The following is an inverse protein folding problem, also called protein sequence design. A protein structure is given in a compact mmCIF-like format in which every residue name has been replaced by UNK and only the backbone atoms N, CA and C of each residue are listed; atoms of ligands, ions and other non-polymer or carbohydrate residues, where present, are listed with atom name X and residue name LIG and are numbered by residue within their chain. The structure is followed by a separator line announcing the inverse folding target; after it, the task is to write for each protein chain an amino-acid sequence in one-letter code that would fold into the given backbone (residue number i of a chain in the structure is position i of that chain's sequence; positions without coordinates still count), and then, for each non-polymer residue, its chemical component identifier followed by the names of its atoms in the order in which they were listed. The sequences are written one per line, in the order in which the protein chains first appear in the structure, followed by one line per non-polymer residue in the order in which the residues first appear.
data_IF_964552811242
#
_entry.id   IF_964552811242
#
_cell.length_a   1.000
_cell.length_b   1.000
_cell.length_c   1.000
_cell.angle_alpha   90.00
_cell.angle_beta   90.00
_cell.angle_gamma   90.00
#
_symmetry.space_group_name_H-M   'P 1'
#
loop_
_entity.id
_entity.type
_entity.pdbx_description
1 polymer ?
#
# COMPACT_ATOMS: atom_id res chain seq x y z
N UNK A 1 -23.25 -12.72 5.58
CA UNK A 1 -21.80 -13.26 6.42
C UNK A 1 -20.93 -13.37 5.47
N UNK A 2 -19.59 -12.59 6.20
CA UNK A 2 -18.53 -12.49 5.48
C UNK A 2 -17.97 -13.97 4.91
N UNK A 3 -17.34 -13.79 3.91
CA UNK A 3 -16.60 -15.29 2.79
C UNK A 3 -15.64 -15.33 4.19
N UNK A 4 -15.48 -16.74 3.99
CA UNK A 4 -14.18 -17.11 4.46
C UNK A 4 -13.15 -17.41 4.05
N UNK A 5 -11.84 -16.61 4.84
CA UNK A 5 -10.31 -16.13 3.97
C UNK A 5 -9.70 -17.35 3.74
N UNK A 6 -9.89 -18.85 4.42
CA UNK A 6 -9.53 -19.66 4.76
C UNK A 6 -10.59 -20.65 4.08
N UNK A 7 -10.09 -20.92 2.58
CA UNK A 7 -11.09 -21.19 1.46
C UNK A 7 -11.05 -22.94 2.25
N UNK A 8 -9.99 -23.47 2.68
CA UNK A 8 -10.30 -25.15 2.62
C UNK A 8 -10.28 -25.30 4.04
N UNK A 9 -10.93 -24.56 5.14
CA UNK A 9 -10.92 -24.92 6.35
C UNK A 9 -11.59 -25.90 6.77
N UNK A 10 -12.79 -26.29 6.05
CA UNK A 10 -13.45 -27.14 6.19
C UNK A 10 -12.55 -28.93 6.25
N UNK A 11 -11.44 -28.72 4.82
CA UNK A 11 -11.14 -29.79 5.03
C UNK A 11 -9.54 -29.87 5.66
N UNK A 12 -9.50 -29.20 6.13
CA UNK A 12 -8.39 -29.27 7.38
C UNK A 12 -9.16 -29.50 8.57
N UNK A 13 -10.20 -29.13 8.67
CA UNK A 13 -10.84 -29.40 10.01
C UNK A 13 -11.16 -31.27 9.97
N UNK A 14 -12.00 -31.63 8.81
CA UNK A 14 -12.27 -32.64 8.50
C UNK A 14 -10.96 -33.95 8.42
N UNK A 15 -10.09 -33.55 8.04
CA UNK A 15 -8.70 -34.29 8.16
C UNK A 15 -8.02 -34.70 9.58
N UNK A 16 -8.59 -34.36 10.59
CA UNK A 16 -8.95 -35.31 12.31
C UNK A 16 -10.10 -35.69 13.10
N UNK A 17 -9.65 -36.08 14.15
CA UNK A 17 -10.55 -36.54 14.48
C UNK A 17 -10.41 -35.97 16.44
N UNK A 18 -11.68 -36.10 17.58
CA UNK A 18 -11.76 -35.80 18.66
C UNK A 18 -11.23 -34.58 18.64
N UNK A 19 -9.99 -34.49 19.83
CA UNK A 19 -9.62 -33.58 19.94
C UNK A 19 -8.68 -32.75 19.17
N UNK A 20 -7.50 -33.58 17.92
CA UNK A 20 -7.40 -32.33 16.83
C UNK A 20 -8.49 -31.99 16.21
N UNK A 21 -9.57 -32.64 16.26
CA UNK A 21 -10.55 -31.73 15.52
C UNK A 21 -10.90 -30.41 15.92
N UNK A 22 -11.09 -30.85 17.29
CA UNK A 22 -11.60 -29.38 18.25
C UNK A 22 -10.55 -28.29 18.25
N UNK A 23 -9.28 -28.72 18.58
CA UNK A 23 -8.25 -28.07 18.05
C UNK A 23 -8.06 -27.17 17.40
N UNK A 24 -8.33 -27.62 15.65
CA UNK A 24 -8.42 -27.38 14.03
C UNK A 24 -9.15 -26.44 14.11
N UNK A 25 -10.29 -26.45 14.75
CA UNK A 25 -11.33 -25.45 14.53
C UNK A 25 -11.12 -24.03 15.36
N UNK A 26 -10.61 -24.56 16.74
CA UNK A 26 -10.21 -23.28 17.43
C UNK A 26 -9.34 -22.39 16.76
N UNK A 27 -8.06 -23.30 16.60
CA UNK A 27 -6.71 -22.35 15.53
C UNK A 27 -7.15 -21.99 14.57
N UNK A 28 -8.18 -22.07 13.73
CA UNK A 28 -8.59 -21.81 12.64
C UNK A 28 -9.48 -20.85 12.78
N UNK A 29 -10.39 -20.48 13.56
CA UNK A 29 -11.02 -19.16 14.26
C UNK A 29 -10.32 -18.30 14.31
N UNK A 30 -9.43 -18.51 15.01
CA UNK A 30 -7.99 -17.79 15.68
C UNK A 30 -7.39 -17.03 14.40
N UNK A 31 -7.11 -18.09 13.39
CA UNK A 31 -6.37 -17.33 11.87
C UNK A 31 -7.30 -16.80 11.47
N UNK A 32 -8.45 -16.71 11.22
CA UNK A 32 -9.29 -16.11 10.65
C UNK A 32 -9.68 -14.64 11.38
N UNK A 33 -9.66 -14.71 12.38
CA UNK A 33 -9.96 -13.67 13.49
C UNK A 33 -8.53 -12.53 13.32
N UNK A 34 -7.35 -12.93 13.17
CA UNK A 34 -6.28 -12.09 13.21
C UNK A 34 -6.13 -11.70 11.50
N UNK A 35 -6.28 -12.56 10.66
CA UNK A 35 -6.54 -12.10 9.01
C UNK A 35 -7.29 -11.11 9.05
N UNK A 36 -7.93 -10.90 9.46
CA UNK A 36 -9.62 -10.05 9.75
C UNK A 36 -8.88 -8.80 10.70
N UNK A 37 -8.45 -9.25 11.12
CA UNK A 37 -7.48 -7.38 12.12
C UNK A 37 -6.88 -7.40 10.97
N UNK A 38 -5.93 -7.83 10.78
CA UNK A 38 -4.43 -7.60 9.41
C UNK A 38 -5.25 -6.80 8.20
N UNK A 39 -6.53 -6.76 7.85
CA UNK A 39 -7.16 -6.28 6.46
C UNK A 39 -6.89 -5.18 6.44
N UNK A 40 -6.44 -5.02 5.54
CA UNK A 40 -5.68 -3.15 5.17
C UNK A 40 -7.02 -2.16 5.21
N UNK A 41 -8.04 -2.75 4.27
CA UNK A 41 -8.95 -1.91 4.10
C UNK A 41 -9.87 -1.76 5.26
N UNK A 42 -10.22 -2.29 6.17
CA UNK A 42 -10.52 -2.80 7.64
C UNK A 42 -9.16 -2.09 8.45
N UNK A 43 -8.18 -2.17 8.08
CA UNK A 43 -6.99 -1.04 9.09
C UNK A 43 -6.96 0.24 8.86
N UNK A 44 -6.97 0.27 7.47
CA UNK A 44 -7.26 2.18 6.80
C UNK A 44 -8.45 2.64 7.74
N UNK A 45 -9.91 1.98 6.92
CA UNK A 45 -11.34 2.87 7.69
C UNK A 45 -10.95 2.92 9.05
N UNK A 46 -10.25 1.71 10.22
CA UNK A 46 -10.62 2.02 11.33
C UNK A 46 -9.52 3.35 11.46
N UNK A 47 -8.83 3.85 11.40
CA UNK A 47 -7.39 4.80 11.75
C UNK A 47 -7.73 6.44 10.89
N UNK A 48 -8.99 5.99 9.63
CA UNK A 48 -9.58 7.15 9.65
C UNK A 48 -11.08 7.42 9.39
N UNK A 49 -11.39 8.51 10.37
CA UNK A 49 -12.76 8.95 10.62
C UNK A 49 -13.13 10.23 9.89
N UNK A 50 -14.42 10.10 9.25
CA UNK A 50 -14.47 11.70 8.65
C UNK A 50 -16.15 11.72 9.96
N UNK A 51 -16.10 13.30 10.78
CA UNK A 51 -16.94 13.52 11.17
C UNK A 51 -17.21 15.19 10.98
N UNK A 52 -18.20 14.95 10.22
CA UNK A 52 -18.62 16.62 9.68
C UNK A 52 -17.54 16.89 8.42
N UNK A 53 -16.89 17.74 9.24
CA UNK A 53 -15.78 18.53 8.06
C UNK A 53 -14.38 18.04 8.61
N UNK A 54 -14.71 17.84 10.32
CA UNK A 54 -12.93 16.87 10.47
C UNK A 54 -12.58 15.86 9.71
N UNK A 55 -11.63 15.63 9.57
CA UNK A 55 -10.70 14.42 9.12
C UNK A 55 -9.37 13.70 10.15
N UNK A 56 -10.31 12.61 11.17
CA UNK A 56 -9.42 11.96 12.29
C UNK A 56 -8.62 10.97 11.75
N UNK A 57 -7.36 11.03 11.74
CA UNK A 57 -6.40 10.11 11.56
C UNK A 57 -5.89 9.27 12.18
N UNK A 58 -5.56 8.69 13.41
CA UNK A 58 -5.51 8.40 14.64
C UNK A 58 -5.52 9.34 15.68
N UNK A 59 -4.50 9.78 16.24
CA UNK A 59 -4.79 10.95 17.15
C UNK A 59 -4.93 12.31 16.60
N UNK A 60 -4.12 12.86 15.18
CA UNK A 60 -4.14 13.87 14.35
C UNK A 60 -5.85 14.19 13.81
N UNK A 61 -6.39 15.47 13.77
CA UNK A 61 -7.55 15.91 13.40
C UNK A 61 -7.05 16.96 12.38
N UNK A 62 -7.37 17.14 11.22
CA UNK A 62 -7.85 18.24 10.53
C UNK A 62 -8.82 18.70 10.10
N UNK A 63 -9.21 19.87 10.12
CA UNK A 63 -10.09 20.96 9.65
C UNK A 63 -10.43 20.81 8.16
N UNK A 64 -11.41 19.72 7.55
CA UNK A 64 -11.24 19.95 5.72
C UNK A 64 -11.49 21.65 5.11
N UNK A 65 -12.18 22.18 6.24
CA UNK A 65 -12.57 23.69 5.72
C UNK A 65 -11.69 24.76 5.14
N UNK A 66 -10.49 24.29 5.95
CA UNK A 66 -9.30 24.92 6.42
C UNK A 66 -8.06 24.39 5.60
N UNK A 67 -8.76 23.24 4.61
CA UNK A 67 -7.46 22.52 3.36
C UNK A 67 -7.53 22.95 1.98
N UNK A 68 -6.94 23.65 0.77
CA UNK A 68 -7.25 23.77 -0.21
C UNK A 68 -7.54 22.47 -0.88
N UNK A 69 -6.65 21.60 -0.93
CA UNK A 69 -6.52 20.33 -1.66
C UNK A 69 -5.61 19.09 -0.70
N UNK A 70 -7.05 18.06 -1.26
CA UNK A 70 -6.03 17.04 -0.31
C UNK A 70 -5.82 16.18 -1.27
N UNK A 71 -4.10 15.47 -1.74
CA UNK A 71 -3.59 14.53 -2.68
C UNK A 71 -3.89 13.38 -1.86
N UNK A 72 -3.18 12.53 -2.80
CA UNK A 72 -3.59 11.03 -2.36
C UNK A 72 -2.33 10.03 -3.30
N UNK A 73 -1.28 9.71 -2.53
CA UNK A 73 -0.27 8.91 -3.10
C UNK A 73 0.15 8.17 -2.32
N UNK A 74 1.19 7.43 -2.92
CA UNK A 74 1.81 5.76 -2.20
C UNK A 74 1.97 4.87 -3.40
N UNK A 75 2.34 3.79 -2.24
CA UNK A 75 2.28 2.01 -3.19
C UNK A 75 2.56 1.23 -2.18
N UNK A 76 2.32 0.07 -2.61
CA UNK A 76 3.02 -1.26 -2.02
C UNK A 76 1.47 -2.25 -2.10
N UNK A 77 1.77 -3.68 -2.19
CA UNK A 77 0.80 -5.27 -2.11
C UNK A 77 -0.47 -4.51 -2.13
N UNK A 78 -0.77 -3.51 -0.64
CA UNK A 78 -1.87 -3.72 0.16
C UNK A 78 -2.70 -2.14 -0.56
N UNK A 79 -1.96 -0.98 -1.27
CA UNK A 79 -2.34 0.20 -0.79
C UNK A 79 -3.30 0.46 -2.13
N UNK A 80 -3.77 -0.37 -2.71
CA UNK A 80 -5.09 0.15 -3.74
C UNK A 80 -6.29 -0.55 -2.80
N UNK A 81 -6.24 -1.63 -1.73
CA UNK A 81 -7.24 -1.60 -0.60
C UNK A 81 -7.62 -0.49 0.08
N UNK A 82 -6.30 0.16 0.81
CA UNK A 82 -5.96 1.73 1.17
C UNK A 82 -6.47 2.50 0.39
N UNK A 83 -6.48 2.84 -0.64
CA UNK A 83 -6.52 3.77 -1.86
C UNK A 83 -8.24 3.71 -1.84
N UNK A 84 -8.62 2.49 -1.55
CA UNK A 84 -10.36 1.99 -2.34
C UNK A 84 -10.77 2.78 -0.73
N UNK A 85 -10.17 2.41 0.60
CA UNK A 85 -11.15 3.12 1.51
C UNK A 85 -10.28 4.12 1.84
N UNK A 86 -9.61 4.96 1.81
CA UNK A 86 -9.56 6.56 1.83
C UNK A 86 -10.63 6.92 0.98
N UNK A 87 -10.96 7.01 -0.53
CA UNK A 87 -11.80 7.03 -1.65
C UNK A 87 -12.99 7.04 -0.69
N UNK A 88 -13.14 6.30 -0.41
CA UNK A 88 -14.85 5.75 0.43
C UNK A 88 -15.00 6.95 1.86
N UNK A 89 -14.50 7.48 2.03
CA UNK A 89 -14.35 8.14 3.45
C UNK A 89 -14.69 9.43 2.56
N UNK A 90 -13.06 9.69 2.30
CA UNK A 90 -12.98 11.70 1.58
C UNK A 90 -13.72 11.67 0.39
N UNK A 91 -14.17 10.99 -0.45
CA UNK A 91 -14.96 11.03 -1.79
C UNK A 91 -14.43 12.03 -3.04
N UNK A 92 -15.57 13.15 -3.25
CA UNK A 92 -15.01 13.86 -3.92
C UNK A 92 -13.90 15.03 -3.33
N UNK A 93 -13.59 15.29 -2.32
CA UNK A 93 -13.25 16.03 -1.22
C UNK A 93 -11.82 15.75 -1.62
N UNK A 94 -11.19 14.64 -2.42
CA UNK A 94 -9.99 14.38 -2.95
C UNK A 94 -10.09 14.61 -4.44
N UNK A 95 -8.67 16.07 -4.48
CA UNK A 95 -8.34 16.60 -5.59
C UNK A 95 -7.18 15.88 -6.83
N UNK A 96 -7.10 14.95 -6.21
CA UNK A 96 -5.82 14.24 -6.92
C UNK A 96 -4.95 13.00 -6.38
N UNK A 97 -4.74 11.84 -7.34
CA UNK A 97 -4.29 10.63 -6.18
C UNK A 97 -3.90 9.87 -7.66
N UNK A 98 -2.86 9.30 -6.82
CA UNK A 98 -1.52 8.21 -7.68
C UNK A 98 -1.65 7.25 -7.16
N UNK A 99 -1.37 6.13 -6.90
CA UNK A 99 -1.15 4.57 -6.00
C UNK A 99 -1.02 3.73 -7.11
N UNK A 100 0.48 3.34 -6.82
CA UNK A 100 1.44 2.23 -7.08
C UNK A 100 0.85 0.52 -6.27
N UNK A 101 0.34 -0.27 -7.17
CA UNK A 101 -0.46 -1.58 -6.76
C UNK A 101 0.14 -2.29 -7.66
N UNK A 102 0.12 -3.77 -7.26
CA UNK A 102 0.61 -4.95 -7.47
C UNK A 102 0.05 -5.08 -9.04
N UNK A 103 0.86 -5.62 -9.69
CA UNK A 103 0.37 -6.07 -11.36
C UNK A 103 -1.22 -7.35 -11.60
N UNK A 104 -1.96 -6.92 -12.00
CA UNK A 104 -2.92 -8.10 -11.68
C UNK A 104 -4.14 -7.93 -11.14
N UNK A 105 -3.85 -6.64 -9.82
CA UNK A 105 -4.93 -6.64 -9.07
C UNK A 105 -5.65 -5.25 -8.82
N UNK A 106 -5.79 -4.71 -10.09
CA UNK A 106 -6.65 -3.64 -10.19
C UNK A 106 -7.97 -3.23 -10.00
N UNK A 107 -8.69 -4.89 -10.15
CA UNK A 107 -9.85 -5.53 -10.47
C UNK A 107 -10.60 -5.17 -9.87
N UNK A 108 -10.01 -5.70 -8.57
CA UNK A 108 -10.38 -6.38 -7.46
C UNK A 108 -10.31 -4.72 -6.19
N UNK A 109 -10.61 -3.35 -6.79
CA UNK A 109 -10.83 -1.80 -6.21
C UNK A 109 -11.48 -0.85 -6.60
N UNK A 110 -12.07 -0.55 -6.27
CA UNK A 110 -13.12 0.50 -7.14
C UNK A 110 -12.56 2.23 -6.45
N UNK A 111 -11.85 2.76 -7.45
CA UNK A 111 -11.42 3.95 -7.02
C UNK A 111 -11.72 4.58 -8.75
N UNK A 112 -11.99 6.14 -8.67
CA UNK A 112 -12.41 7.04 -9.80
C UNK A 112 -11.96 8.12 -9.62
N UNK A 113 -11.21 8.93 -8.13
CA UNK A 113 -10.63 10.07 -7.64
C UNK A 113 -8.99 9.65 -7.96
N UNK A 114 -8.75 8.17 -7.01
CA UNK A 114 -7.54 7.68 -7.24
C UNK A 114 -6.64 6.74 -8.42
N UNK A 115 -5.82 7.37 -9.13
CA UNK A 115 -5.46 6.50 -10.02
C UNK A 115 -4.60 5.23 -9.67
N UNK A 116 -4.97 4.26 -10.52
CA UNK A 116 -3.99 2.93 -9.50
C UNK A 116 -3.20 2.45 -10.87
N UNK A 117 -2.35 2.46 -10.50
CA UNK A 117 -1.24 2.42 -11.24
C UNK A 117 -0.39 0.83 -11.08
N UNK A 118 -1.20 0.18 -12.05
CA UNK A 118 -0.21 -1.62 -11.70
C UNK A 118 1.43 -1.66 -12.08
N UNK A 119 2.26 -1.76 -11.57
CA UNK A 119 3.73 -1.95 -11.64
C UNK A 119 3.59 -3.13 -10.73
N UNK A 120 4.99 -3.74 -11.29
CA UNK A 120 5.88 -5.55 -10.81
C UNK A 120 6.69 -5.00 -9.88
N UNK A 121 6.46 -6.32 -9.17
CA UNK A 121 7.03 -6.73 -7.59
C UNK A 121 7.77 -8.14 -7.83
N UNK A 122 8.83 -8.95 -7.60
CA UNK A 122 10.08 -8.00 -6.55
C UNK A 122 10.75 -6.92 -7.76
N UNK A 123 11.16 -7.08 -8.58
CA UNK A 123 12.03 -5.91 -9.57
C UNK A 123 10.48 -5.40 -10.57
N UNK A 124 11.70 -3.76 -10.05
CA UNK A 124 10.74 -2.62 -10.52
C UNK A 124 10.62 -2.82 -12.40
N UNK A 125 9.64 -1.92 -12.40
CA UNK A 125 9.26 -1.76 -13.87
C UNK A 125 8.73 -0.71 -14.25
N UNK A 126 8.97 0.04 -15.76
CA UNK A 126 8.50 1.14 -16.49
C UNK A 126 7.16 1.70 -16.21
N UNK A 127 5.89 0.71 -15.40
CA UNK A 127 5.12 1.22 -14.83
C UNK A 127 5.47 1.96 -13.56
N UNK A 128 5.90 0.93 -12.44
CA UNK A 128 6.01 1.47 -11.40
C UNK A 128 6.85 2.83 -11.57
N UNK A 129 7.70 3.10 -12.28
CA UNK A 129 8.36 4.59 -12.11
C UNK A 129 7.87 5.60 -12.88
N UNK A 130 6.75 5.28 -14.14
CA UNK A 130 5.94 6.36 -14.37
C UNK A 130 4.80 6.33 -12.99
N UNK A 131 4.13 5.67 -12.43
CA UNK A 131 3.58 6.07 -11.21
C UNK A 131 4.40 6.97 -10.54
N UNK A 132 5.49 6.31 -10.48
CA UNK A 132 6.25 6.93 -9.49
C UNK A 132 6.70 8.85 -9.43
N UNK A 133 7.16 8.93 -10.91
CA UNK A 133 6.97 10.47 -11.49
C UNK A 133 5.65 10.92 -11.18
N UNK A 134 4.31 10.57 -11.57
CA UNK A 134 2.87 11.21 -11.39
C UNK A 134 3.16 11.77 -9.93
N UNK A 135 3.57 10.44 -9.16
CA UNK A 135 3.24 11.08 -7.53
C UNK A 135 4.26 12.16 -7.38
N UNK A 136 5.66 12.37 -7.64
CA UNK A 136 6.19 13.83 -7.60
C UNK A 136 5.58 14.50 -8.09
N UNK A 137 5.28 14.56 -9.31
CA UNK A 137 4.55 15.84 -9.95
C UNK A 137 3.60 16.72 -8.98
N UNK A 138 2.63 15.82 -8.09
CA UNK A 138 1.40 15.66 -7.77
C UNK A 138 1.85 16.35 -6.69
N UNK A 139 2.64 15.81 -5.97
CA UNK A 139 3.04 16.58 -4.84
C UNK A 139 3.75 17.61 -5.35
N UNK A 140 4.49 17.82 -6.40
CA UNK A 140 5.40 19.29 -6.36
C UNK A 140 4.54 20.43 -6.30
N UNK A 141 3.45 20.16 -6.36
CA UNK A 141 2.04 21.20 -6.82
C UNK A 141 1.68 21.28 -5.63
N UNK A 142 1.53 20.49 -4.50
CA UNK A 142 0.87 20.96 -2.82
C UNK A 142 1.67 22.31 -2.35
N UNK A 143 1.24 23.01 -2.17
CA UNK A 143 0.78 24.54 -1.35
C UNK A 143 1.12 24.18 -0.09
N UNK A 144 1.07 25.53 0.81
CA UNK A 144 0.80 25.72 2.24
C UNK A 144 -0.46 25.36 2.69
N UNK A 145 -1.45 24.91 3.26
CA UNK A 145 -2.73 24.62 3.56
C UNK A 145 -3.39 23.27 2.55
N UNK A 146 -2.30 22.43 1.99
CA UNK A 146 -2.89 20.91 1.54
C UNK A 146 -2.32 20.26 2.49
N UNK A 147 -3.42 18.48 2.32
CA UNK A 147 -3.04 17.64 2.83
C UNK A 147 -2.32 16.43 1.83
N UNK A 148 -1.76 16.04 2.03
CA UNK A 148 -0.80 14.95 1.57
C UNK A 148 -1.21 13.53 2.22
N UNK A 149 -1.70 12.63 1.86
CA UNK A 149 -1.80 10.88 2.27
C UNK A 149 -1.34 10.42 1.65
N UNK A 150 -0.44 9.60 2.41
CA UNK A 150 1.17 8.54 1.74
C UNK A 150 0.51 7.06 2.14
N UNK A 151 0.30 6.41 1.26
CA UNK A 151 -0.37 4.93 1.68
C UNK A 151 0.76 4.52 0.83
N UNK A 152 1.49 3.56 2.24
CA UNK A 152 2.77 2.87 2.18
C UNK A 152 2.30 1.66 2.58
N UNK A 153 2.48 0.54 2.16
CA UNK A 153 2.62 -1.29 3.03
C UNK A 153 3.55 -1.75 1.78
N UNK A 154 3.90 -3.21 2.48
CA UNK A 154 5.08 -4.02 1.72
C UNK A 154 5.40 -3.96 0.74
N UNK A 155 6.52 -4.09 0.09
CA UNK A 155 6.77 -3.88 -1.64
C UNK A 155 6.96 -2.93 -2.14
N UNK A 156 6.43 -1.53 -1.90
CA UNK A 156 6.91 -0.21 -1.92
C UNK A 156 8.12 0.19 -2.48
N UNK A 157 9.22 -0.90 -2.45
CA UNK A 157 10.58 -0.47 -2.86
C UNK A 157 10.60 -0.83 -4.20
N UNK A 158 9.80 -1.88 -4.83
CA UNK A 158 9.77 -2.10 -6.16
C UNK A 158 8.45 -1.63 -6.65
N UNK A 159 7.77 -1.33 -6.29
CA UNK A 159 6.50 -0.50 -6.72
C UNK A 159 6.74 0.93 -6.93
N UNK A 160 7.66 1.68 -6.12
CA UNK A 160 7.69 2.96 -6.20
C UNK A 160 8.82 3.29 -6.61
N UNK A 161 9.70 2.81 -7.74
CA UNK A 161 11.20 2.79 -8.24
C UNK A 161 10.80 4.45 -8.91
N UNK A 162 11.88 5.23 -8.43
CA UNK A 162 12.45 6.56 -8.94
C UNK A 162 13.85 7.17 -9.12
N UNK A 163 14.44 6.20 -9.73
CA UNK A 163 16.20 6.67 -9.68
C UNK A 163 15.90 8.24 -9.82
N UNK A 164 17.71 8.29 -8.77
CA UNK A 164 18.27 9.88 -9.15
C UNK A 164 18.67 10.40 -10.94
N UNK A 165 18.64 11.28 -11.06
CA UNK A 165 19.18 11.90 -12.10
C UNK A 165 20.68 10.86 -12.15
N UNK A 166 20.86 10.90 -13.92
CA UNK A 166 22.25 9.92 -14.07
C UNK A 166 22.41 8.71 -14.51
N UNK A 167 20.85 7.62 -13.05
CA UNK A 167 20.92 6.76 -13.37
C UNK A 167 19.71 6.28 -13.84
N UNK A 168 19.79 4.73 -14.82
CA UNK A 168 18.26 4.47 -15.03
C UNK A 168 17.91 3.47 -14.52
N UNK A 169 16.34 2.84 -14.54
CA UNK A 169 15.71 2.10 -13.78
C UNK A 169 16.34 0.00 -14.48
N UNK A 170 17.30 0.35 -15.42
CA UNK A 170 18.13 -0.82 -15.38
C UNK A 170 19.44 -1.04 -14.52
N UNK A 171 19.58 0.08 -14.26
CA UNK A 171 20.78 0.32 -13.46
C UNK A 171 21.15 0.03 -11.92
N UNK A 172 19.51 0.32 -11.21
CA UNK A 172 18.63 -0.03 -10.26
C UNK A 172 18.48 -1.58 -10.40
N UNK A 173 18.31 -2.24 -11.13
CA UNK A 173 17.64 -3.85 -11.04
C UNK A 173 18.69 -4.45 -10.95
N UNK A 174 20.16 -3.86 -11.79
CA UNK A 174 21.15 -4.37 -11.73
C UNK A 174 22.30 -4.12 -10.48
N UNK A 175 21.95 -2.96 -9.64
CA UNK A 175 22.85 -2.90 -8.59
C UNK A 175 21.66 -3.79 -7.26
N UNK A 176 20.03 -3.73 -7.42
CA UNK A 176 19.94 -5.07 -6.63
C UNK A 176 20.05 -6.00 -6.88
N UNK A 177 20.33 -6.51 -7.79
CA UNK A 177 20.52 -8.11 -8.28
C UNK A 177 21.79 -8.26 -7.39
N UNK A 178 23.16 -7.38 -7.70
CA UNK A 178 24.43 -7.55 -7.48
C UNK A 178 24.09 -8.04 -5.77
N UNK A 179 23.86 -6.44 -5.18
CA UNK A 179 23.06 -6.92 -3.90
C UNK A 179 22.12 -8.26 -2.98
N UNK A 180 21.74 -8.45 -3.52
CA UNK A 180 20.89 -9.89 -3.53
C UNK A 180 21.74 -11.31 -3.64
N UNK A 181 22.82 -11.41 -4.80
CA UNK A 181 23.56 -11.63 -4.89
C UNK A 181 24.79 -12.00 -4.27
N UNK A 182 25.40 -11.07 -3.04
CA UNK A 182 26.31 -10.21 -2.05
C UNK A 182 26.15 -11.11 -1.09
N UNK A 183 24.98 -10.88 -0.64
CA UNK A 183 24.24 -12.14 0.48
C UNK A 183 24.31 -10.60 1.53
N UNK A 184 24.53 -9.30 1.25
CA UNK A 184 24.44 -8.29 2.17
C UNK A 184 23.27 -8.17 2.86
N UNK A 185 23.26 -7.73 4.28
CA UNK A 185 22.01 -7.55 4.99
C UNK A 185 20.90 -6.81 4.22
N UNK A 186 20.00 -7.01 4.82
CA UNK A 186 18.57 -5.73 5.11
C UNK A 186 18.96 -4.02 4.30
N UNK A 187 19.89 -3.85 6.16
CA UNK A 187 20.15 -2.25 5.89
C UNK A 187 21.47 -1.93 5.03
N UNK A 188 22.32 -3.03 4.76
CA UNK A 188 22.89 -2.26 3.74
C UNK A 188 22.92 -2.11 2.50
N UNK A 189 22.04 -2.79 2.08
CA UNK A 189 21.40 -3.13 0.60
C UNK A 189 20.16 -1.75 0.56
N UNK A 190 19.53 -1.07 1.64
CA UNK A 190 19.03 -0.15 2.12
C UNK A 190 19.17 0.79 2.41
N UNK A 191 21.12 0.90 2.47
CA UNK A 191 21.89 2.13 2.56
C UNK A 191 22.25 2.80 0.91
N UNK A 192 22.82 1.41 0.49
CA UNK A 192 22.33 1.87 -1.13
C UNK A 192 21.35 1.94 -2.12
N UNK A 193 20.54 1.00 -1.65
CA UNK A 193 18.78 1.94 -2.89
C UNK A 193 18.59 3.25 -2.26
N UNK A 194 18.71 3.68 -1.05
CA UNK A 194 18.71 4.99 -0.79
C UNK A 194 18.83 5.92 -1.70
N UNK A 195 20.55 6.02 -1.53
CA UNK A 195 21.40 6.77 -2.30
C UNK A 195 20.96 6.74 -4.04
N UNK A 196 20.42 5.76 -4.61
CA UNK A 196 19.95 5.62 -6.05
C UNK A 196 19.39 5.83 -6.09
N UNK A 197 17.85 6.71 -5.38
CA UNK A 197 16.64 6.81 -5.69
C UNK A 197 16.23 7.97 -4.80
N UNK A 198 15.74 8.94 -5.99
CA UNK A 198 14.91 10.43 -5.49
C UNK A 198 14.06 10.40 -4.75
N UNK A 199 13.18 9.50 -4.19
CA UNK A 199 12.22 9.11 -3.16
C UNK A 199 12.28 8.29 -1.64
N UNK A 200 13.66 8.24 -1.74
CA UNK A 200 13.91 7.23 -1.05
C UNK A 200 14.73 7.81 0.06
N UNK A 201 15.07 7.81 1.41
CA UNK A 201 15.64 8.29 2.55
C UNK A 201 15.70 7.54 3.84
#
# INVERSE_FOLDING_TARGET
MSKAIIKNSQKLIENSSGKNRLAREIVLALIESALRAADPRRAAKKNLLLKRNKLIIKRKTFDLNSLNNIYVVGGGKASGAMAEAVEEVLGDRISGGCVNILKGTRNQFKTSRIELVEASHPVPDMNGLRGAKKMVSLVGEAQEGDLVLCLISGGGSALIPLPVEGVSLEDLQEVNRALLKSGAEINVMNAVRKHLSAVKG
#
